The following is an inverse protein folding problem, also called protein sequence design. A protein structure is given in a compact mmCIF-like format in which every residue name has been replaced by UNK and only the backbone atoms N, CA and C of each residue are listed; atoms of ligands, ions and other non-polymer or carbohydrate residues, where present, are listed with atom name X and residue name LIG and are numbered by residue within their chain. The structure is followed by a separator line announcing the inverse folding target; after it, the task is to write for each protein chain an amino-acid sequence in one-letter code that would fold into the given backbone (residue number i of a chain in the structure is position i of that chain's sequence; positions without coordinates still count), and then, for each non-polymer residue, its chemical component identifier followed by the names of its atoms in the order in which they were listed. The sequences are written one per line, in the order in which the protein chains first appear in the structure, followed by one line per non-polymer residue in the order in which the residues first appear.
data_IF_831047527469
#
_entry.id   IF_831047527469
#
_cell.length_a   1.000
_cell.length_b   1.000
_cell.length_c   1.000
_cell.angle_alpha   90.00
_cell.angle_beta   90.00
_cell.angle_gamma   90.00
#
_symmetry.space_group_name_H-M   'P 1'
#
loop_
_entity.id
_entity.type
_entity.pdbx_description
1 polymer ?
#
# COMPACT_ATOMS: atom_id res chain seq x y z
N UNK A 1 5.32 14.71 -1.11
CA UNK A 1 5.45 14.08 -2.27
C UNK A 1 4.62 12.08 -1.42
N UNK A 2 4.57 11.88 -2.31
CA UNK A 2 4.58 9.99 -1.97
C UNK A 2 4.97 9.06 -2.58
N UNK A 3 5.24 8.07 -1.72
CA UNK A 3 6.09 7.20 -2.05
C UNK A 3 5.07 6.01 -2.59
N UNK A 4 5.34 5.05 -3.84
CA UNK A 4 3.98 4.50 -4.20
C UNK A 4 4.45 3.26 -4.61
N UNK A 5 4.46 2.04 -3.94
CA UNK A 5 4.77 0.85 -4.06
C UNK A 5 3.30 -0.48 -4.37
N UNK A 6 4.15 -0.98 -5.35
CA UNK A 6 3.19 -1.39 -6.36
C UNK A 6 3.79 -3.28 -6.42
N UNK A 7 3.41 -4.07 -6.15
CA UNK A 7 3.78 -5.25 -6.54
C UNK A 7 3.26 -6.71 -7.03
N UNK A 8 3.58 -7.37 -7.30
CA UNK A 8 2.54 -8.55 -7.96
C UNK A 8 3.61 -10.04 -7.39
N UNK A 9 3.17 -10.39 -6.19
CA UNK A 9 3.89 -11.64 -5.39
C UNK A 9 2.94 -13.17 -5.98
N UNK A 10 3.85 -13.62 -6.21
CA UNK A 10 3.18 -15.39 -5.92
C UNK A 10 2.43 -15.69 -4.89
N UNK A 11 1.35 -16.15 -5.12
CA UNK A 11 0.58 -16.65 -4.19
C UNK A 11 0.00 -18.00 -4.24
N UNK A 12 0.63 -18.75 -4.64
CA UNK A 12 1.00 -20.39 -5.30
C UNK A 12 0.88 -20.89 -4.36
N UNK A 13 2.03 -21.56 -3.70
CA UNK A 13 2.42 -22.00 -2.28
C UNK A 13 2.19 -21.21 -0.85
N UNK A 14 2.29 -22.04 0.06
CA UNK A 14 2.14 -21.94 1.36
C UNK A 14 3.00 -20.60 1.70
N UNK A 15 4.47 -21.40 0.92
CA UNK A 15 5.53 -20.64 1.65
C UNK A 15 5.01 -18.92 0.97
N UNK A 16 4.52 -18.92 -0.69
CA UNK A 16 4.48 -17.63 -1.09
C UNK A 16 3.61 -16.79 -0.43
N UNK A 17 2.57 -17.22 -0.09
CA UNK A 17 1.21 -16.64 1.02
C UNK A 17 2.05 -16.06 1.96
N UNK A 18 2.85 -16.77 3.00
CA UNK A 18 3.58 -16.43 3.65
C UNK A 18 4.19 -15.50 3.73
N UNK A 19 5.08 -15.31 2.64
CA UNK A 19 6.30 -14.18 2.20
C UNK A 19 4.99 -12.89 1.76
N UNK A 20 3.75 -13.11 1.11
CA UNK A 20 2.69 -12.07 0.73
C UNK A 20 2.20 -11.20 1.92
N UNK A 21 2.02 -12.32 3.17
CA UNK A 21 1.17 -11.42 4.83
C UNK A 21 2.35 -11.16 5.01
N UNK A 22 3.63 -11.46 5.34
CA UNK A 22 4.68 -10.73 5.72
C UNK A 22 4.97 -9.32 5.24
N UNK A 23 5.11 -9.39 3.97
CA UNK A 23 5.30 -8.25 3.23
C UNK A 23 4.52 -7.09 3.57
N UNK A 24 3.23 -7.56 3.32
CA UNK A 24 1.89 -6.70 3.58
C UNK A 24 2.12 -6.11 4.97
N UNK A 25 2.08 -7.02 6.30
CA UNK A 25 2.35 -6.59 7.51
C UNK A 25 3.69 -5.55 7.57
N UNK A 26 4.93 -5.70 6.82
CA UNK A 26 5.69 -5.00 7.09
C UNK A 26 5.02 -3.31 6.09
N UNK A 27 4.60 -3.39 5.11
CA UNK A 27 4.15 -1.80 5.01
C UNK A 27 2.84 -1.02 5.87
N UNK A 28 2.27 -2.19 6.16
CA UNK A 28 1.13 -1.66 7.28
C UNK A 28 2.15 -1.16 8.60
N UNK A 29 2.66 -1.95 9.03
CA UNK A 29 3.24 -1.32 10.35
C UNK A 29 4.38 -0.08 10.25
N UNK A 30 5.19 0.16 9.20
CA UNK A 30 5.89 1.40 8.54
C UNK A 30 4.99 2.33 7.89
N UNK A 31 3.34 2.03 7.94
CA UNK A 31 2.62 3.31 8.19
C UNK A 31 1.98 3.58 6.46
N UNK A 32 2.16 2.31 5.78
CA UNK A 32 1.48 2.75 4.25
C UNK A 32 0.22 2.07 3.80
N UNK A 33 -0.75 3.03 3.48
CA UNK A 33 -2.16 2.97 3.52
C UNK A 33 -2.22 2.43 1.83
N UNK A 34 -3.04 1.34 2.24
CA UNK A 34 -3.66 0.20 1.09
C UNK A 34 -4.73 1.08 0.02
N UNK A 35 -4.07 1.45 -1.19
CA UNK A 35 -4.83 2.00 -1.84
C UNK A 35 -5.88 1.44 -2.65
N UNK A 36 -5.33 0.20 -2.84
CA UNK A 36 -5.70 -0.80 -3.54
C UNK A 36 -5.12 -2.00 -3.22
N UNK A 37 -5.63 -3.56 -3.46
CA UNK A 37 -4.85 -4.66 -3.69
C UNK A 37 -2.80 -4.35 -4.19
N UNK A 38 -2.44 -4.69 -3.27
CA UNK A 38 -1.21 -4.59 -4.05
C UNK A 38 -0.57 -3.17 -4.19
N UNK A 39 -1.12 -2.30 -4.17
CA UNK A 39 -0.75 -0.67 -4.11
C UNK A 39 -0.73 0.26 -2.90
N UNK A 40 0.37 0.31 -2.47
CA UNK A 40 0.64 1.21 -1.00
C UNK A 40 0.89 2.13 -1.22
N UNK A 41 0.46 3.26 -0.21
CA UNK A 41 1.05 4.82 -0.59
C UNK A 41 1.74 4.92 0.42
N UNK A 42 2.49 5.87 1.28
CA UNK A 42 3.14 6.41 2.41
C UNK A 42 3.24 7.95 1.87
N UNK A 43 3.01 9.12 2.52
CA UNK A 43 3.32 10.50 2.78
C UNK A 43 4.84 10.11 3.22
N UNK A 44 5.43 11.27 2.51
CA UNK A 44 6.57 11.87 2.63
C UNK A 44 6.98 13.02 2.38
N UNK A 45 7.86 13.58 3.73
CA UNK A 45 7.90 15.12 3.89
C UNK A 45 8.64 15.72 2.60
N UNK A 46 9.66 15.21 2.75
CA UNK A 46 10.67 15.47 1.51
C UNK A 46 11.30 14.16 0.81
N UNK A 47 12.35 14.71 0.20
CA UNK A 47 13.17 13.38 -0.76
C UNK A 47 14.09 12.73 0.02
N UNK A 48 14.66 13.49 1.30
CA UNK A 48 15.67 12.39 2.20
C UNK A 48 14.87 11.86 2.97
N UNK A 49 13.61 11.96 3.64
CA UNK A 49 12.43 11.08 4.19
C UNK A 49 12.09 10.12 2.55
N UNK A 50 11.98 10.52 1.68
CA UNK A 50 11.10 9.05 0.25
C UNK A 50 11.92 8.59 0.35
N UNK A 51 13.71 8.71 0.34
CA UNK A 51 14.73 7.81 0.15
C UNK A 51 14.91 7.05 1.40
N UNK A 52 14.84 7.06 2.67
CA UNK A 52 15.01 6.29 3.93
C UNK A 52 13.99 5.54 3.82
N UNK A 53 12.20 5.94 3.38
CA UNK A 53 11.59 4.83 3.19
C UNK A 53 11.79 3.84 2.20
N UNK A 54 12.31 4.72 0.69
CA UNK A 54 12.83 2.93 -0.42
C UNK A 54 13.74 2.47 0.70
N UNK A 55 15.30 2.33 1.17
CA UNK A 55 15.46 1.52 1.52
C UNK A 55 14.92 1.14 2.39
N UNK A 56 14.39 1.20 3.36
CA UNK A 56 13.34 0.23 4.18
C UNK A 56 12.66 -1.24 3.35
N UNK A 57 12.18 -0.40 2.50
CA UNK A 57 11.24 -1.36 1.79
C UNK A 57 12.44 -2.08 0.32
N UNK A 58 13.38 -1.26 0.45
CA UNK A 58 14.49 -2.95 -0.32
C UNK A 58 14.88 -3.88 0.85
N UNK A 59 15.01 -3.36 1.79
CA UNK A 59 15.45 -3.76 2.42
C UNK A 59 14.55 -5.11 2.91
N UNK A 60 13.74 -4.88 3.46
CA UNK A 60 12.09 -6.18 3.71
C UNK A 60 11.64 -6.52 2.49
N UNK A 61 12.33 -6.53 1.42
CA UNK A 61 11.10 -6.85 0.32
C UNK A 61 11.30 -8.73 0.43
N UNK A 62 10.16 -9.37 -0.38
CA UNK A 62 10.16 -10.55 -0.14
C UNK A 62 11.18 -11.45 -1.47
N UNK A 63 11.55 -12.71 -1.16
CA UNK A 63 12.57 -13.31 -2.00
C UNK A 63 12.25 -13.51 -3.72
N UNK A 64 10.92 -13.24 -4.12
CA UNK A 64 10.19 -13.77 -5.20
C UNK A 64 9.13 -12.71 -5.88
N UNK A 65 9.13 -12.44 -6.87
CA UNK A 65 8.11 -11.43 -7.33
C UNK A 65 8.77 -10.23 -7.71
N UNK A 66 7.10 -9.61 -7.58
CA UNK A 66 7.93 -7.79 -8.57
C UNK A 66 7.42 -7.05 -8.25
N UNK A 67 8.37 -6.34 -7.29
CA UNK A 67 8.03 -5.01 -6.52
C UNK A 67 8.69 -3.75 -7.36
N UNK A 68 7.83 -2.71 -7.33
CA UNK A 68 7.94 -1.75 -8.40
C UNK A 68 7.62 0.02 -6.90
N UNK A 69 8.69 0.77 -7.33
CA UNK A 69 8.87 1.94 -6.39
C UNK A 69 8.74 3.31 -7.19
N UNK A 70 7.68 4.31 -6.98
CA UNK A 70 7.67 5.40 -7.21
C UNK A 70 7.42 6.75 -6.54
N UNK A 71 8.25 7.59 -6.94
CA UNK A 71 7.76 8.34 -6.05
C UNK A 71 6.99 9.47 -6.65
N UNK A 72 6.00 10.36 -6.25
CA UNK A 72 4.93 11.30 -7.25
C UNK A 72 4.83 12.71 -6.33
N UNK A 73 4.50 13.58 -7.12
CA UNK A 73 3.65 14.52 -6.12
C UNK A 73 2.68 14.61 -5.21
N UNK A 74 2.17 15.62 -4.55
CA UNK A 74 1.07 15.27 -4.12
C UNK A 74 -0.05 15.76 -4.72
N UNK A 75 0.20 16.66 -6.20
CA UNK A 75 -0.55 17.21 -7.05
C UNK A 75 -0.83 15.95 -7.94
N UNK A 76 0.42 15.09 -8.11
CA UNK A 76 0.25 14.22 -9.22
C UNK A 76 -0.85 12.85 -8.66
N UNK A 77 -0.38 12.79 -6.99
CA UNK A 77 -1.29 12.04 -6.72
C UNK A 77 -2.97 12.45 -6.74
N UNK A 78 -3.25 13.35 -6.82
CA UNK A 78 -4.31 14.18 -6.67
C UNK A 78 -5.47 14.51 -8.35
N UNK A 79 -4.39 13.94 -8.88
CA UNK A 79 -4.97 13.78 -10.15
C UNK A 79 -5.52 12.48 -10.72
N UNK A 80 -5.17 11.79 -9.72
CA UNK A 80 -5.92 10.22 -9.98
C UNK A 80 -7.09 10.44 -10.65
N UNK A 81 -7.19 9.55 -11.47
CA UNK A 81 -9.15 9.72 -12.30
C UNK A 81 -9.20 8.32 -11.84
N UNK A 82 -10.58 8.34 -11.46
CA UNK A 82 -11.34 6.92 -11.33
C UNK A 82 -12.52 6.79 -12.30
N UNK A 83 -11.64 6.05 -12.90
CA UNK A 83 -12.32 5.48 -14.21
C UNK A 83 -13.54 4.52 -13.88
N UNK A 84 -13.44 3.92 -13.18
CA UNK A 84 -14.72 2.69 -12.64
C UNK A 84 -13.74 2.40 -11.05
N UNK A 85 -15.51 2.79 -10.23
CA UNK A 85 -15.49 2.37 -9.03
C UNK A 85 -15.22 3.80 -7.86
N UNK A 86 -14.64 3.90 -7.04
CA UNK A 86 -14.76 4.55 -5.89
C UNK A 86 -13.38 4.71 -5.36
N UNK A 87 -13.27 6.05 -5.16
CA UNK A 87 -11.74 6.42 -3.94
C UNK A 87 -12.24 5.64 -2.88
N UNK A 88 -11.71 4.97 -2.13
CA UNK A 88 -11.37 4.58 -0.83
C UNK A 88 -10.80 5.37 0.15
N UNK A 89 -11.32 5.75 0.82
CA UNK A 89 -11.00 6.04 2.10
C UNK A 89 -10.65 5.45 3.00
N UNK A 90 -9.46 4.36 2.81
CA UNK A 90 -9.48 3.42 3.87
C UNK A 90 -8.80 4.50 5.20
N UNK A 91 -9.37 5.09 5.76
CA UNK A 91 -8.68 5.75 7.00
C UNK A 91 -8.84 4.74 7.83
N UNK A 92 -7.98 4.49 8.49
CA UNK A 92 -8.39 3.90 9.62
C UNK A 92 -8.56 4.99 10.38
N UNK A 93 -9.06 5.10 10.93
CA UNK A 93 -9.37 5.55 12.02
C UNK A 93 -9.18 4.72 12.87
N UNK A 94 -8.55 4.86 13.10
CA UNK A 94 -8.60 4.17 13.95
C UNK A 94 -10.15 3.92 14.41
N UNK A 95 -10.30 4.26 14.68
CA UNK A 95 -11.90 3.63 14.99
C UNK A 95 -12.47 3.17 14.45
N UNK A 96 -12.65 2.96 14.44
CA UNK A 96 -12.98 2.34 13.75
C UNK A 96 -13.15 2.07 13.23
N UNK A 97 -13.32 1.95 12.75
CA UNK A 97 -13.66 1.47 12.28
C UNK A 97 -13.67 0.75 11.92
N UNK A 98 -14.47 0.96 10.71
CA UNK A 98 -14.40 0.55 10.03
C UNK A 98 -15.12 0.25 9.84
N UNK A 99 -15.52 0.74 9.63
CA UNK A 99 -15.65 0.90 8.88
C UNK A 99 -16.16 0.06 8.11
N UNK A 100 -16.28 0.36 7.26
CA UNK A 100 -16.67 0.17 6.49
C UNK A 100 -16.81 0.35 6.26
N UNK A 101 -17.01 0.14 6.09
CA UNK A 101 -17.62 0.15 5.19
C UNK A 101 -17.54 -0.40 4.31
N UNK A 102 -18.12 -0.42 3.42
CA UNK A 102 -18.62 -0.76 2.63
C UNK A 102 -18.69 -1.64 1.91
N UNK A 103 -18.50 -1.66 1.82
CA UNK A 103 -17.99 -2.90 1.15
C UNK A 103 -17.95 -3.75 0.28
N UNK A 104 -17.98 -3.48 0.32
CA UNK A 104 -17.48 -4.66 -0.17
C UNK A 104 -16.76 -4.68 -0.80
N UNK A 105 -16.40 -4.73 -0.84
CA UNK A 105 -15.45 -4.98 -0.84
C UNK A 105 -14.89 -5.04 0.00
N UNK A 106 -14.25 -4.78 0.19
CA UNK A 106 -13.52 -4.87 0.51
C UNK A 106 -13.20 -4.33 1.58
N UNK A 107 -12.79 -3.46 1.60
CA UNK A 107 -12.25 -3.54 1.59
C UNK A 107 -12.12 -3.41 2.42
N UNK A 108 -11.88 -2.62 2.72
CA UNK A 108 -11.47 -2.27 2.47
C UNK A 108 -10.73 -1.91 3.46
N UNK A 109 -11.24 -1.08 3.27
CA UNK A 109 -10.65 -1.58 4.15
C UNK A 109 -10.43 -1.28 4.53
N UNK A 110 -10.43 -1.44 4.23
CA UNK A 110 -10.00 -2.32 4.60
C UNK A 110 -9.36 -2.90 4.23
N UNK A 111 -10.07 -2.98 4.54
CA UNK A 111 -9.76 -3.48 4.68
C UNK A 111 -9.41 -4.69 4.53
N UNK A 112 -9.85 -4.14 4.17
CA UNK A 112 -9.71 -5.08 3.73
C UNK A 112 -9.01 -5.35 4.23
#
# INVERSE_FOLDING_TARGET
MRVMVLFDLPTITEKNRAEYRKFHKFLIQEGFIMMQESVYTKLALNGTVAELIRKKVRKNKPPEGLIEMLIITEKQFSGIEYISGEEQNCVIDGEERLILIKRKYKVLCFRK
#
